data_IF_532356599812
#
_entry.id   IF_532356599812
#
_cell.length_a   1.000
_cell.length_b   1.000
_cell.length_c   1.000
_cell.angle_alpha   90.00
_cell.angle_beta   90.00
_cell.angle_gamma   90.00
#
_symmetry.space_group_name_H-M   'P 1'
#
loop_
_entity.id
_entity.type
_entity.pdbx_description
1 polymer ?
#
# COMPACT_ATOMS: atom_id res chain seq x y z
N UNK A 1 7.30 -10.82 8.66
CA UNK A 1 6.92 -11.00 7.75
C UNK A 1 6.36 -12.07 8.28
N UNK A 2 4.93 -12.21 8.04
CA UNK A 2 3.97 -13.32 8.34
C UNK A 2 4.19 -14.22 6.94
N UNK A 3 4.09 -15.66 7.06
CA UNK A 3 3.95 -17.11 6.53
C UNK A 3 3.70 -16.92 5.19
N UNK A 4 2.12 -15.89 5.80
CA UNK A 4 1.01 -15.85 4.31
C UNK A 4 1.76 -14.67 2.92
N UNK A 5 2.66 -13.71 3.82
CA UNK A 5 3.07 -12.52 2.89
C UNK A 5 4.25 -13.34 2.12
N UNK A 6 5.02 -14.03 2.40
CA UNK A 6 6.10 -14.66 2.31
C UNK A 6 5.68 -15.76 1.51
N UNK A 7 4.52 -16.24 1.58
CA UNK A 7 3.94 -17.39 0.47
C UNK A 7 3.70 -16.53 -0.53
N UNK A 8 3.02 -15.30 -0.63
CA UNK A 8 2.51 -14.52 -1.65
C UNK A 8 3.41 -14.10 -2.71
N UNK A 9 4.61 -13.61 -1.92
CA UNK A 9 6.20 -13.57 -2.60
C UNK A 9 6.80 -14.61 -3.33
N UNK A 10 6.67 -15.89 -2.60
CA UNK A 10 7.17 -17.06 -3.15
C UNK A 10 6.30 -17.50 -5.08
N UNK A 11 5.05 -17.00 -4.66
CA UNK A 11 4.31 -17.60 -6.00
C UNK A 11 4.39 -16.28 -7.29
N UNK A 12 5.59 -15.34 -7.22
CA UNK A 12 5.39 -14.49 -8.26
C UNK A 12 6.76 -14.54 -8.88
N UNK A 13 7.30 -13.98 -9.86
CA UNK A 13 8.28 -14.12 -10.35
C UNK A 13 9.64 -13.60 -9.64
N UNK A 14 10.91 -13.88 -10.47
CA UNK A 14 12.14 -13.35 -9.28
C UNK A 14 12.03 -12.01 -9.74
N UNK A 15 11.93 -11.32 -10.80
CA UNK A 15 11.97 -10.14 -10.47
C UNK A 15 10.94 -9.32 -9.59
N UNK A 16 9.47 -10.15 -9.47
CA UNK A 16 8.38 -9.43 -8.73
C UNK A 16 8.76 -9.50 -7.33
N UNK A 17 9.42 -10.41 -6.93
CA UNK A 17 9.96 -11.27 -5.68
C UNK A 17 11.07 -10.20 -5.17
N UNK A 18 11.89 -9.33 -5.87
CA UNK A 18 12.78 -8.53 -5.43
C UNK A 18 12.05 -7.11 -4.87
N UNK A 19 10.90 -6.38 -5.83
CA UNK A 19 10.22 -5.32 -5.65
C UNK A 19 9.57 -6.00 -4.71
N UNK A 20 8.75 -6.85 -4.35
CA UNK A 20 8.01 -7.21 -3.24
C UNK A 20 9.02 -7.03 -1.76
N UNK A 21 9.96 -7.80 -1.60
CA UNK A 21 11.34 -7.75 -0.66
C UNK A 21 10.88 -6.61 -0.17
N UNK A 22 11.71 -5.45 -1.61
CA UNK A 22 12.05 -4.22 -0.93
C UNK A 22 10.92 -3.40 -0.48
N UNK A 23 9.68 -3.48 -0.67
CA UNK A 23 8.65 -3.01 -0.47
C UNK A 23 7.95 -3.16 1.13
N UNK A 24 8.12 -4.54 1.16
CA UNK A 24 8.10 -5.18 2.70
C UNK A 24 8.83 -4.71 3.08
N UNK A 25 10.04 -4.91 3.41
CA UNK A 25 11.27 -4.33 4.25
C UNK A 25 11.05 -2.84 4.75
N UNK A 26 11.10 -1.87 3.47
CA UNK A 26 10.44 -0.61 3.70
C UNK A 26 9.34 -0.30 4.74
N UNK A 27 8.68 -0.74 4.16
CA UNK A 27 6.92 -0.59 5.06
C UNK A 27 7.60 -0.85 6.54
N UNK A 28 7.61 -2.32 6.79
CA UNK A 28 8.52 -2.45 8.33
C UNK A 28 9.07 -1.44 9.05
N UNK A 29 10.21 -1.18 8.53
CA UNK A 29 11.24 -0.14 8.79
C UNK A 29 10.10 0.96 9.38
N UNK A 30 9.76 1.54 8.28
CA UNK A 30 8.98 3.17 8.55
C UNK A 30 7.77 3.08 8.74
N UNK A 31 6.91 1.51 8.87
CA UNK A 31 5.69 1.80 9.64
C UNK A 31 5.27 0.67 10.69
N UNK A 32 6.40 0.53 11.62
CA UNK A 32 6.87 -0.49 13.12
C UNK A 32 5.55 -1.05 13.60
N UNK A 33 4.81 0.06 13.78
CA UNK A 33 3.13 -0.01 14.33
C UNK A 33 2.35 -0.78 13.12
N UNK A 34 2.39 -1.13 11.76
CA UNK A 34 1.68 -1.43 10.90
C UNK A 34 1.27 -2.95 11.33
N UNK A 35 0.20 -3.28 11.31
CA UNK A 35 -0.32 -5.17 11.08
C UNK A 35 0.08 -5.44 9.61
N UNK A 36 0.56 -6.49 9.28
CA UNK A 36 0.96 -7.27 7.97
C UNK A 36 0.35 -8.26 7.52
N UNK A 37 -1.00 -8.61 6.75
CA UNK A 37 -1.46 -9.67 6.64
C UNK A 37 -1.97 -9.67 5.23
N UNK A 38 -2.15 -10.91 4.44
CA UNK A 38 -2.97 -10.83 2.98
C UNK A 38 -4.01 -10.79 3.45
N UNK A 39 -4.78 -10.29 2.37
CA UNK A 39 -6.19 -9.26 2.34
C UNK A 39 -6.45 -9.09 0.92
N UNK A 40 -7.91 -9.82 0.80
CA UNK A 40 -8.23 -10.14 -0.90
C UNK A 40 -7.00 -10.39 -1.63
N UNK A 41 -6.46 -11.11 -1.33
CA UNK A 41 -5.71 -11.98 -2.19
C UNK A 41 -4.05 -11.39 -2.47
N UNK A 42 -3.59 -10.42 -1.56
CA UNK A 42 -2.49 -10.03 -1.66
C UNK A 42 -2.00 -8.84 -0.08
N UNK A 43 -0.70 -8.66 0.45
CA UNK A 43 -0.39 -8.15 1.26
C UNK A 43 -0.99 -6.69 1.25
N UNK A 44 -1.43 -6.61 2.69
CA UNK A 44 -1.52 -5.26 2.87
C UNK A 44 -1.22 -4.69 4.42
N UNK A 45 -0.58 -3.78 4.99
CA UNK A 45 -0.31 -3.40 6.55
C UNK A 45 -1.59 -2.29 6.48
N UNK A 46 -2.01 -2.79 8.20
CA UNK A 46 -3.20 -1.79 8.85
C UNK A 46 -2.45 -0.75 9.88
N UNK A 47 -3.05 0.24 10.15
CA UNK A 47 -2.79 0.76 11.59
C UNK A 47 -4.40 0.93 12.13
N UNK A 48 -4.53 0.35 13.13
CA UNK A 48 -5.73 0.71 13.68
C UNK A 48 -6.40 -0.22 13.24
N UNK A 49 -6.32 -1.08 12.52
CA UNK A 49 -7.18 -2.17 11.71
C UNK A 49 -8.01 -0.94 10.53
N UNK A 50 -7.50 -0.26 10.34
CA UNK A 50 -7.56 0.53 9.21
C UNK A 50 -6.95 0.49 7.97
N UNK A 51 -6.91 -0.27 6.81
CA UNK A 51 -5.93 -0.45 5.52
C UNK A 51 -5.27 1.01 5.21
N UNK A 52 -3.66 0.75 5.11
CA UNK A 52 -2.91 1.93 4.80
C UNK A 52 -2.08 1.91 3.39
N UNK A 53 -1.42 0.22 3.15
CA UNK A 53 -0.87 0.59 2.22
C UNK A 53 -1.04 -1.14 1.69
N UNK A 54 -0.69 -1.88 0.38
CA UNK A 54 -0.38 -2.51 -0.33
C UNK A 54 -0.02 -3.00 -1.21
N UNK A 55 0.23 -4.24 -1.93
CA UNK A 55 1.15 -4.04 -2.89
C UNK A 55 0.58 -5.77 -3.72
N UNK A 56 0.08 -5.29 -5.29
CA UNK A 56 -0.25 -6.64 -5.97
C UNK A 56 -0.60 -6.74 -7.27
N UNK A 57 0.21 -7.87 -8.06
CA UNK A 57 1.10 -7.99 -9.23
C UNK A 57 -0.38 -7.61 -10.11
N UNK A 58 -0.27 -6.66 -10.98
CA UNK A 58 -1.26 -6.89 -12.21
C UNK A 58 -1.11 -6.74 -13.46
N UNK A 59 -1.77 -6.24 -14.41
CA UNK A 59 -1.45 -6.78 -16.09
C UNK A 59 -0.24 -5.69 -16.12
N UNK A 60 -0.53 -4.76 -15.59
CA UNK A 60 0.60 -3.16 -16.02
C UNK A 60 1.48 -3.83 -14.97
N UNK A 61 2.02 -4.10 -14.24
CA UNK A 61 2.82 -4.45 -13.28
C UNK A 61 2.58 -4.12 -11.63
N UNK A 62 3.78 -4.51 -11.17
CA UNK A 62 3.79 -4.88 -10.11
C UNK A 62 3.31 -3.13 -8.89
N UNK A 63 1.70 -3.13 -8.78
CA UNK A 63 1.10 -1.90 -7.79
C UNK A 63 1.35 -1.83 -6.67
N UNK A 64 1.50 -0.40 -6.28
CA UNK A 64 1.95 -0.16 -4.70
C UNK A 64 1.25 0.81 -4.88
N UNK A 65 -0.34 0.53 -3.41
CA UNK A 65 -1.48 1.35 -3.09
C UNK A 65 -1.61 1.87 -2.06
N UNK A 66 -1.41 2.94 -2.05
CA UNK A 66 -1.94 3.73 -0.72
C UNK A 66 -3.68 4.09 -0.57
N UNK A 67 -4.46 3.67 0.16
CA UNK A 67 -5.63 3.74 0.36
C UNK A 67 -6.11 5.25 0.53
N UNK A 68 -5.23 6.17 1.43
CA UNK A 68 -5.63 7.75 1.20
C UNK A 68 -4.53 8.62 0.68
N UNK A 69 -4.06 8.10 -0.28
CA UNK A 69 -2.78 8.45 -1.22
C UNK A 69 -3.54 9.76 -2.22
N UNK A 70 -4.22 9.96 -2.50
CA UNK A 70 -4.82 10.87 -3.24
C UNK A 70 -4.74 12.37 -2.50
N UNK A 71 -4.74 12.80 -1.05
CA UNK A 71 -4.08 13.55 -0.33
C UNK A 71 -2.88 14.00 -0.11
N UNK A 72 -1.94 12.74 -0.35
CA UNK A 72 -0.79 13.03 0.11
C UNK A 72 0.34 14.45 -0.82
N UNK A 73 -0.73 15.31 -1.84
CA UNK A 73 0.01 15.94 -2.78
C UNK A 73 1.41 15.63 -3.14
N UNK A 74 1.62 13.95 -3.60
CA UNK A 74 2.86 13.54 -4.48
C UNK A 74 2.28 13.52 -5.83
N UNK A 75 3.29 14.21 -6.65
CA UNK A 75 3.17 14.05 -8.11
C UNK A 75 3.54 12.19 -8.46
N UNK A 76 3.86 11.49 -7.79
CA UNK A 76 4.44 10.10 -7.98
C UNK A 76 3.73 9.30 -8.08
N UNK A 77 2.81 9.61 -7.51
CA UNK A 77 0.86 8.47 -7.30
C UNK A 77 -0.07 8.93 -8.02
N UNK A 78 -0.39 8.16 -8.86
CA UNK A 78 -1.58 8.41 -9.37
C UNK A 78 -3.12 8.47 -8.63
N UNK A 79 -3.71 8.72 -9.03
CA UNK A 79 -5.16 8.86 -8.17
C UNK A 79 -6.13 8.34 -9.58
N UNK A 80 -6.79 7.64 -9.08
CA UNK A 80 -7.72 7.28 -10.08
C UNK A 80 -9.25 7.95 -10.32
N UNK A 81 -9.81 8.04 -9.51
CA UNK A 81 -11.21 8.42 -8.96
C UNK A 81 -11.55 9.43 -8.04
N UNK A 82 -12.49 9.96 -7.67
CA UNK A 82 -13.11 11.09 -6.97
C UNK A 82 -14.15 10.61 -5.71
N UNK A 83 -14.51 9.08 -5.62
CA UNK A 83 -15.02 8.40 -4.95
C UNK A 83 -14.06 7.92 -3.32
N UNK A 84 -13.30 7.66 -4.12
CA UNK A 84 -11.87 7.03 -3.22
C UNK A 84 -11.04 7.44 -2.82
N UNK A 85 -10.12 7.35 -1.97
CA UNK A 85 -8.96 8.47 -2.27
C UNK A 85 -7.66 7.47 -1.62
N UNK A 86 -7.53 6.51 -2.52
CA UNK A 86 -6.05 5.56 -3.17
C UNK A 86 -5.43 6.16 -4.36
N UNK A 87 -4.47 6.42 -3.84
CA UNK A 87 -3.21 6.23 -4.97
C UNK A 87 -2.37 5.30 -5.40
N UNK A 88 -1.95 5.20 -6.35
CA UNK A 88 -1.26 3.79 -6.54
C UNK A 88 -0.01 4.08 -7.83
N UNK A 89 1.25 3.56 -7.60
CA UNK A 89 2.56 3.60 -8.60
C UNK A 89 2.45 1.95 -8.88
N UNK A 90 3.23 1.85 -10.32
CA UNK A 90 3.75 0.61 -10.91
C UNK A 90 5.41 0.62 -11.09
N UNK A 91 5.43 -0.53 -10.51
CA UNK A 91 7.04 -1.12 -10.64
C UNK A 91 7.58 -1.91 -11.48
N UNK A 92 7.97 -1.58 -12.57
CA UNK A 92 8.62 -2.77 -13.34
C UNK A 92 10.00 -3.72 -12.76
N UNK A 93 10.29 -2.93 -12.13
CA UNK A 93 11.73 -3.87 -11.29
C UNK A 93 11.82 -3.09 -10.36
N UNK A 94 12.88 -3.83 -9.35
CA UNK A 94 13.26 -2.91 -8.03
C UNK A 94 13.81 -1.74 -8.47
N UNK A 95 15.00 -1.85 -9.13
CA UNK A 95 15.95 -0.22 -9.25
C UNK A 95 14.86 0.73 -9.91
N UNK A 96 13.08 0.76 -10.03
CA UNK A 96 12.39 1.80 -10.23
C UNK A 96 12.10 2.09 -9.11
N UNK A 97 12.17 1.76 -7.96
CA UNK A 97 11.53 2.34 -6.70
C UNK A 97 12.55 3.06 -6.20
N UNK A 98 12.07 4.28 -6.54
CA UNK A 98 12.42 5.16 -5.68
C UNK A 98 12.28 5.45 -4.02
N UNK A 99 13.54 4.91 -3.05
CA UNK A 99 13.58 4.57 -1.67
C UNK A 99 13.28 6.09 -0.82
N UNK A 100 13.91 7.10 -1.67
CA UNK A 100 13.54 8.60 -0.32
C UNK A 100 11.71 8.91 -0.56
N UNK A 101 11.26 8.61 -2.25
CA UNK A 101 9.65 9.00 -2.04
C UNK A 101 8.93 7.88 -1.51
N UNK A 102 9.37 6.59 -1.55
CA UNK A 102 8.68 5.06 -0.81
C UNK A 102 8.26 5.51 0.64
N UNK A 103 9.49 6.25 1.40
CA UNK A 103 10.09 6.27 2.65
C UNK A 103 8.34 7.96 2.71
N UNK A 104 8.87 9.03 2.03
CA UNK A 104 7.97 9.59 2.48
C UNK A 104 6.62 9.51 2.46
N UNK A 105 6.19 8.51 1.77
CA UNK A 105 4.93 8.53 1.28
C UNK A 105 4.53 7.36 2.17
N UNK A 106 5.06 7.14 2.59
CA UNK A 106 4.87 5.66 3.84
C UNK A 106 4.77 6.60 5.71
N UNK A 107 5.63 7.55 5.56
CA UNK A 107 5.42 8.85 6.85
C UNK A 107 4.14 9.34 6.21
N UNK A 108 3.71 10.06 4.95
CA UNK A 108 2.22 10.77 4.58
C UNK A 108 1.46 9.63 4.90
N UNK A 109 1.32 8.78 5.00
CA UNK A 109 0.48 7.59 5.70
C UNK A 109 -0.23 7.40 6.61
N UNK A 110 0.50 7.70 7.37
CA UNK A 110 0.20 7.64 9.08
C UNK A 110 -0.25 9.27 9.52
N UNK A 111 0.22 10.18 8.62
CA UNK A 111 -0.73 11.54 9.08
C UNK A 111 -1.69 11.82 8.20
N UNK A 112 -1.77 10.85 6.89
CA UNK A 112 -3.85 11.49 6.36
C UNK A 112 -4.37 9.95 6.16
N UNK A 113 -5.38 10.05 6.52
CA UNK A 113 -6.22 8.44 6.77
C UNK A 113 -7.45 8.58 6.44
N UNK A 114 -8.38 8.21 5.85
CA UNK A 114 -9.79 7.94 5.33
C UNK A 114 -10.25 6.72 6.33
N UNK A 115 -11.33 6.69 6.50
CA UNK A 115 -11.92 5.74 7.30
C UNK A 115 -12.80 4.54 6.64
N UNK A 116 -11.13 3.77 5.93
CA UNK A 116 -11.95 2.60 5.08
C UNK A 116 -12.36 1.57 6.01
N UNK A 117 -11.60 1.30 7.21
CA UNK A 117 -12.04 0.44 8.02
C UNK A 117 -13.77 0.23 8.67
N UNK A 118 -14.59 1.24 8.41
CA UNK A 118 -15.73 1.35 8.55
C UNK A 118 -16.47 1.57 7.30
N UNK A 119 -16.29 1.88 5.86
CA UNK A 119 -16.89 1.81 4.90
C UNK A 119 -17.89 0.91 4.75
N UNK A 120 -18.17 -0.31 4.78
CA UNK A 120 -19.66 -0.88 5.18
C UNK A 120 -20.26 -0.38 6.15
N UNK A 121 -19.93 -0.09 7.64
CA UNK A 121 -21.02 0.37 8.38
C UNK A 121 -21.31 1.54 7.71
N UNK A 122 -20.27 2.62 7.46
CA UNK A 122 -20.94 3.68 7.09
C UNK A 122 -21.40 3.85 5.56
N UNK A 123 -22.42 2.42 5.27
CA UNK A 123 -22.87 2.77 3.90
C UNK A 123 -22.46 3.38 2.91
N UNK A 124 -21.09 2.41 2.50
CA UNK A 124 -20.34 3.36 1.50
C UNK A 124 -19.86 4.87 1.79
N UNK A 125 -20.01 5.32 2.36
CA UNK A 125 -19.56 7.10 2.97
C UNK A 125 -18.26 6.82 3.69
N UNK A 126 -17.36 7.59 2.86
CA UNK A 126 -15.96 7.48 3.71
C UNK A 126 -15.42 8.99 3.98
N UNK A 127 -14.94 8.72 5.40
CA UNK A 127 -14.95 9.72 5.94
C UNK A 127 -14.00 9.93 6.09
N UNK A 128 -13.06 10.97 6.85
CA UNK A 128 -11.06 11.28 7.11
C UNK A 128 -11.43 11.41 8.56
N UNK A 129 -10.28 10.48 8.83
CA UNK A 129 -9.94 10.45 10.31
C UNK A 129 -8.39 11.22 10.56
N UNK A 130 -7.66 11.66 9.89
CA UNK A 130 -6.80 12.82 10.01
C UNK A 130 -5.94 13.13 8.55
#
# INVERSE_FOLDING_TARGET
MTPEIEAYHESLSESDQAICALLAETIASELPEAEGKVWHGHPVWFIAANPIVGYSRQKAGLRLMFWSGADFGEEGLDVRGEKFKDASVFYARAEDIDQEALRRWLQRSREVQWDYKNLVKCKGRLERLK
#
